data_IF_617452535162
#
_entry.id   IF_617452535162
#
_cell.length_a   1.000
_cell.length_b   1.000
_cell.length_c   1.000
_cell.angle_alpha   90.00
_cell.angle_beta   90.00
_cell.angle_gamma   90.00
#
_symmetry.space_group_name_H-M   'P 1'
#
loop_
_entity.id
_entity.type
_entity.pdbx_description
1 polymer ?
#
# COMPACT_ATOMS: atom_id res chain seq x y z
N UNK A 1 6.32 8.78 21.50
CA UNK A 1 6.46 7.74 20.00
C UNK A 1 7.69 7.83 19.83
N UNK A 2 8.73 8.66 19.15
CA UNK A 2 10.15 9.29 19.19
C UNK A 2 11.21 8.51 19.58
N UNK A 3 11.23 8.23 20.83
CA UNK A 3 11.99 7.67 21.87
C UNK A 3 12.30 5.81 21.40
N UNK A 4 10.61 5.83 21.40
CA UNK A 4 10.39 4.17 20.87
C UNK A 4 10.67 3.96 19.58
N UNK A 5 10.48 4.80 18.61
CA UNK A 5 11.17 4.74 17.56
C UNK A 5 12.75 4.67 17.12
N UNK A 6 13.33 5.40 17.95
CA UNK A 6 15.39 5.79 18.17
C UNK A 6 15.55 4.24 18.73
N UNK A 7 14.83 4.20 19.60
CA UNK A 7 15.79 2.69 19.99
C UNK A 7 15.02 1.30 19.22
N UNK A 8 14.37 1.65 18.51
CA UNK A 8 13.69 0.39 17.79
C UNK A 8 14.08 0.69 16.33
N UNK A 9 14.89 1.71 15.99
CA UNK A 9 15.59 1.69 15.03
C UNK A 9 17.58 1.53 14.80
N UNK A 10 17.93 1.90 16.35
CA UNK A 10 19.16 1.06 17.02
C UNK A 10 19.23 -0.24 16.79
N UNK A 11 18.05 -0.77 17.07
CA UNK A 11 17.75 -2.35 16.82
C UNK A 11 17.90 -3.26 15.39
N UNK A 12 17.23 -2.31 14.83
CA UNK A 12 16.53 -2.86 13.18
C UNK A 12 18.12 -2.53 12.33
N UNK A 13 19.33 -1.30 12.71
CA UNK A 13 20.11 -1.00 12.29
C UNK A 13 21.29 -2.38 12.61
N UNK A 14 20.76 -3.67 13.47
CA UNK A 14 22.06 -4.11 14.17
C UNK A 14 22.36 -5.36 13.61
N UNK A 15 23.59 -5.79 13.23
CA UNK A 15 23.97 -6.91 12.86
C UNK A 15 23.93 -8.09 13.70
N UNK A 16 23.18 -8.42 14.95
CA UNK A 16 23.01 -9.42 15.64
C UNK A 16 21.16 -9.57 15.42
N UNK A 17 20.69 -10.72 14.67
CA UNK A 17 19.51 -11.13 14.76
C UNK A 17 18.30 -10.96 15.44
N UNK A 18 18.87 -10.97 16.67
CA UNK A 18 18.01 -11.23 17.99
C UNK A 18 17.76 -9.88 18.62
N UNK A 19 18.64 -8.96 18.01
CA UNK A 19 18.40 -7.33 18.13
C UNK A 19 17.06 -6.63 17.16
N UNK A 20 17.69 -7.31 15.88
CA UNK A 20 16.64 -6.97 14.35
C UNK A 20 15.47 -7.46 15.20
N UNK A 21 15.51 -8.67 15.72
CA UNK A 21 14.08 -9.60 16.02
C UNK A 21 13.44 -8.02 17.39
N UNK A 22 13.94 -7.85 18.07
CA UNK A 22 13.53 -6.71 18.98
C UNK A 22 13.19 -5.39 18.82
N UNK A 23 13.78 -5.00 17.33
CA UNK A 23 13.27 -4.04 16.72
C UNK A 23 12.19 -3.86 16.02
N UNK A 24 12.27 -5.07 15.44
CA UNK A 24 10.66 -5.37 14.49
C UNK A 24 9.37 -5.50 15.20
N UNK A 25 9.48 -6.17 16.73
CA UNK A 25 8.57 -6.33 17.54
C UNK A 25 8.16 -5.06 18.32
N UNK A 26 9.23 -4.31 18.82
CA UNK A 26 8.84 -2.83 19.17
C UNK A 26 7.86 -1.91 17.98
N UNK A 27 8.41 -2.09 16.57
CA UNK A 27 7.00 -1.68 15.62
C UNK A 27 6.05 -2.54 15.45
N UNK A 28 5.95 -3.25 15.49
CA UNK A 28 4.85 -4.19 15.43
C UNK A 28 3.74 -3.69 16.51
N UNK A 29 4.68 -3.77 17.61
CA UNK A 29 3.72 -3.38 19.36
C UNK A 29 3.22 -1.66 19.07
N UNK A 30 3.94 -0.47 18.43
CA UNK A 30 3.84 0.29 18.38
C UNK A 30 2.51 0.48 17.29
N UNK A 31 2.42 -0.48 16.14
CA UNK A 31 1.74 -0.60 15.03
C UNK A 31 -0.07 -1.14 15.35
N UNK A 32 0.21 -2.04 16.40
CA UNK A 32 -0.80 -2.87 16.97
C UNK A 32 -1.65 -1.99 17.87
N UNK A 33 -0.97 -1.14 18.53
CA UNK A 33 -1.94 0.00 19.55
C UNK A 33 -2.26 0.95 18.73
N UNK A 34 -1.82 1.39 17.64
CA UNK A 34 -2.61 2.06 16.79
C UNK A 34 -3.36 1.94 15.96
N UNK A 35 -3.54 0.53 15.53
CA UNK A 35 -4.58 -0.15 14.65
C UNK A 35 -5.53 -0.52 15.51
N UNK A 36 -5.59 -1.32 16.70
CA UNK A 36 -6.23 -2.21 17.57
C UNK A 36 -7.04 -1.26 18.87
N UNK A 37 -8.57 -1.40 19.02
CA UNK A 37 -8.76 -0.93 20.12
C UNK A 37 -8.18 -1.58 21.41
N UNK A 38 -8.28 -0.88 22.55
CA UNK A 38 -7.87 -1.23 23.82
C UNK A 38 -8.85 -1.88 24.65
N UNK A 39 -8.99 -3.04 24.76
CA UNK A 39 -9.47 -3.74 25.39
C UNK A 39 -9.83 -2.92 26.59
N UNK A 40 -11.44 -2.40 27.49
CA UNK A 40 -11.94 -1.44 28.40
C UNK A 40 -11.81 -2.62 29.65
N UNK A 41 -10.96 -3.78 29.95
CA UNK A 41 -11.34 -4.36 31.06
C UNK A 41 -10.91 -3.28 32.54
N UNK A 42 -12.23 -3.34 33.45
CA UNK A 42 -11.88 -3.28 34.94
C UNK A 42 -10.58 -3.71 35.89
N UNK A 43 -10.13 -2.73 36.05
CA UNK A 43 -8.90 -3.14 37.00
C UNK A 43 -9.38 -4.39 37.96
N UNK A 44 -10.51 -4.61 38.64
CA UNK A 44 -11.35 -5.30 39.51
C UNK A 44 -11.39 -6.63 39.34
N UNK A 45 -11.59 -7.03 38.20
CA UNK A 45 -11.42 -8.22 37.76
C UNK A 45 -9.99 -9.35 37.30
N UNK A 46 -8.72 -8.37 37.76
CA UNK A 46 -7.33 -9.29 37.18
C UNK A 46 -6.99 -10.32 37.90
N UNK A 47 -8.20 -10.51 39.19
CA UNK A 47 -7.71 -11.39 40.54
C UNK A 47 -8.73 -12.64 40.38
N UNK A 48 -9.85 -12.65 39.05
CA UNK A 48 -10.35 -13.96 39.33
C UNK A 48 -10.11 -14.32 37.91
N UNK A 49 -9.55 -14.16 37.19
CA UNK A 49 -9.57 -14.99 35.81
C UNK A 49 -8.31 -15.52 35.97
N UNK A 50 -8.43 -17.21 36.65
CA UNK A 50 -7.54 -18.34 36.54
C UNK A 50 -8.29 -19.69 35.83
N UNK A 51 -9.46 -18.98 35.29
CA UNK A 51 -10.14 -20.07 34.95
C UNK A 51 -11.27 -19.47 33.32
N UNK A 52 -11.05 -18.21 32.38
CA UNK A 52 -11.47 -18.03 31.54
C UNK A 52 -10.45 -18.60 30.35
N UNK A 53 -10.48 -19.75 29.69
CA UNK A 53 -10.66 -19.80 28.33
C UNK A 53 -11.13 -19.05 27.38
N UNK A 54 -10.45 -17.94 27.18
CA UNK A 54 -11.37 -16.63 26.00
C UNK A 54 -10.69 -15.34 26.45
N UNK A 55 -9.71 -14.87 26.26
CA UNK A 55 -8.95 -13.50 26.73
C UNK A 55 -9.90 -12.79 25.28
N UNK A 56 -10.27 -11.69 25.56
CA UNK A 56 -11.49 -10.95 24.56
C UNK A 56 -9.78 -10.26 23.71
N UNK A 57 -9.93 -10.90 22.08
CA UNK A 57 -8.94 -10.32 21.62
C UNK A 57 -9.08 -8.85 21.62
N UNK A 58 -8.33 -8.24 20.93
CA UNK A 58 -8.69 -6.84 21.04
C UNK A 58 -9.21 -6.44 18.99
N UNK A 59 -10.26 -5.54 19.39
CA UNK A 59 -10.75 -6.12 17.80
C UNK A 59 -10.31 -4.64 17.13
N UNK A 60 -9.61 -4.97 15.68
CA UNK A 60 -9.61 -3.98 15.18
C UNK A 60 -10.36 -2.64 14.52
N UNK A 61 -9.90 -1.59 15.35
CA UNK A 61 -9.83 -0.03 14.57
C UNK A 61 -10.81 0.25 13.10
N UNK A 62 -12.03 0.41 12.33
CA UNK A 62 -12.01 1.06 11.98
C UNK A 62 -11.04 1.60 10.70
N UNK A 63 -10.74 2.31 9.92
CA UNK A 63 -9.88 2.77 8.99
C UNK A 63 -10.25 4.19 9.33
N UNK A 64 -11.83 4.51 9.08
CA UNK A 64 -12.59 5.42 9.21
C UNK A 64 -12.20 6.73 10.57
N UNK A 65 -11.27 5.62 11.91
CA UNK A 65 -11.70 6.00 12.99
C UNK A 65 -10.54 6.24 13.17
N UNK A 66 -9.57 6.14 12.88
CA UNK A 66 -8.34 6.02 13.02
C UNK A 66 -7.74 7.70 12.47
N UNK A 67 -8.63 8.26 11.89
CA UNK A 67 -7.95 9.63 11.20
C UNK A 67 -8.22 10.54 12.38
N UNK A 68 -9.13 10.46 13.55
CA UNK A 68 -9.23 11.02 14.71
C UNK A 68 -8.64 10.83 16.09
N UNK A 69 -7.99 9.04 15.55
CA UNK A 69 -7.43 8.93 17.14
C UNK A 69 -5.53 9.64 16.99
N UNK A 70 -5.54 10.35 18.14
CA UNK A 70 -4.11 11.26 18.03
C UNK A 70 -3.07 10.52 18.15
N UNK A 71 -2.71 9.10 18.75
CA UNK A 71 -1.63 8.06 18.36
C UNK A 71 -1.43 8.33 16.73
N UNK A 72 -2.72 7.90 16.19
CA UNK A 72 -2.22 7.98 14.59
C UNK A 72 -1.68 9.19 13.82
N UNK A 73 -2.08 10.15 14.33
CA UNK A 73 -1.96 11.52 13.79
C UNK A 73 -0.68 11.96 13.81
N UNK A 74 -0.21 11.81 15.42
CA UNK A 74 1.49 11.98 15.81
C UNK A 74 2.00 10.71 15.15
N UNK A 75 1.59 9.56 14.70
CA UNK A 75 2.28 8.55 13.89
C UNK A 75 2.77 9.21 12.74
N UNK A 76 1.84 9.60 12.02
CA UNK A 76 1.65 9.82 10.77
C UNK A 76 2.86 11.44 10.46
N UNK A 77 2.11 12.00 11.31
CA UNK A 77 3.38 13.30 11.17
C UNK A 77 4.74 12.95 11.32
N UNK A 78 5.13 12.10 12.35
CA UNK A 78 6.32 11.49 12.54
C UNK A 78 6.91 10.80 11.02
N UNK A 79 5.87 10.10 10.13
CA UNK A 79 6.14 9.34 9.01
C UNK A 79 6.87 10.65 7.96
N UNK A 80 6.09 11.74 7.92
CA UNK A 80 6.94 12.71 7.07
C UNK A 80 8.33 12.89 6.86
N UNK A 81 8.18 12.96 8.23
CA UNK A 81 9.86 12.98 8.13
C UNK A 81 11.10 12.34 8.54
N UNK A 82 11.91 12.38 7.78
CA UNK A 82 13.03 11.49 7.35
C UNK A 82 13.57 10.58 8.30
N UNK A 83 14.01 11.40 9.81
CA UNK A 83 13.92 11.30 11.25
C UNK A 83 13.39 10.01 11.61
N UNK A 84 12.25 9.56 11.22
CA UNK A 84 11.35 8.94 11.70
C UNK A 84 10.55 8.00 11.26
N UNK A 85 10.63 8.27 9.45
CA UNK A 85 10.01 7.23 9.18
C UNK A 85 10.36 5.58 9.20
N UNK A 86 9.29 5.06 9.46
CA UNK A 86 9.72 3.73 9.51
C UNK A 86 9.52 2.80 8.53
N UNK A 87 8.83 3.31 7.68
CA UNK A 87 8.71 2.27 5.91
C UNK A 87 10.70 2.05 5.48
N UNK A 88 10.79 3.47 5.41
CA UNK A 88 12.66 4.06 4.93
C UNK A 88 13.58 3.32 5.76
N UNK A 89 13.30 2.99 7.25
CA UNK A 89 14.03 2.18 8.22
C UNK A 89 13.93 1.04 7.88
N UNK A 90 12.60 0.08 7.45
CA UNK A 90 12.60 -1.08 7.50
C UNK A 90 12.80 -1.67 6.15
N UNK A 91 13.12 -0.85 5.04
CA UNK A 91 13.62 -0.72 3.89
C UNK A 91 14.88 -1.08 3.89
N UNK A 92 16.04 -0.28 4.32
CA UNK A 92 17.14 -0.55 4.86
C UNK A 92 17.29 -2.05 5.62
N UNK A 93 16.83 -2.01 6.52
CA UNK A 93 16.60 -3.37 7.16
C UNK A 93 16.54 -4.64 6.77
N UNK A 94 15.78 -4.41 5.01
CA UNK A 94 15.55 -5.29 4.28
C UNK A 94 16.96 -5.52 3.36
N UNK A 95 17.20 -4.30 2.89
CA UNK A 95 18.42 -4.85 1.93
C UNK A 95 19.84 -5.43 3.40
N UNK A 96 19.96 -5.24 4.29
CA UNK A 96 20.93 -5.51 5.20
C UNK A 96 20.93 -6.75 5.52
N UNK A 97 19.49 -7.36 5.93
CA UNK A 97 18.60 -9.14 5.59
C UNK A 97 18.80 -9.92 4.49
N UNK A 98 18.99 -8.88 3.37
CA UNK A 98 19.22 -9.30 2.11
C UNK A 98 20.91 -10.05 1.64
N UNK A 99 21.35 -9.04 1.89
CA UNK A 99 23.08 -9.71 2.32
C UNK A 99 23.20 -10.16 3.09
N UNK A 100 22.93 -10.92 4.23
CA UNK A 100 22.77 -12.23 5.00
C UNK A 100 22.81 -13.56 4.40
N UNK A 101 23.21 -14.23 4.68
CA UNK A 101 23.30 -15.70 4.11
C UNK A 101 21.93 -16.11 4.59
N UNK A 102 21.38 -17.22 3.45
CA UNK A 102 20.34 -18.02 3.84
C UNK A 102 20.25 -18.97 5.13
N UNK A 103 19.39 -18.36 6.44
CA UNK A 103 19.01 -18.87 7.24
C UNK A 103 17.45 -18.93 7.53
N UNK A 104 16.81 -20.02 8.15
CA UNK A 104 15.48 -20.06 8.37
C UNK A 104 14.96 -18.86 10.09
N UNK A 105 15.93 -18.49 10.48
CA UNK A 105 16.11 -17.60 10.64
C UNK A 105 16.09 -15.92 10.49
N UNK A 106 16.87 -15.99 9.46
CA UNK A 106 16.75 -14.59 8.49
C UNK A 106 15.65 -14.71 7.63
N UNK A 107 14.77 -16.32 6.91
CA UNK A 107 13.84 -15.91 6.60
C UNK A 107 12.72 -15.46 7.13
N UNK A 108 12.27 -15.99 8.55
CA UNK A 108 11.79 -14.92 9.39
C UNK A 108 12.15 -13.51 9.51
N UNK A 109 12.69 -13.27 9.89
CA UNK A 109 13.04 -11.02 10.03
C UNK A 109 12.63 -10.74 8.91
N UNK A 110 12.98 -10.98 7.22
CA UNK A 110 12.94 -10.91 6.24
C UNK A 110 10.85 -11.26 6.24
N UNK A 111 10.13 -11.84 6.36
CA UNK A 111 8.79 -11.86 6.60
C UNK A 111 8.28 -11.73 7.12
N UNK A 112 8.60 -11.14 8.50
CA UNK A 112 8.25 -9.78 9.14
C UNK A 112 8.89 -8.62 8.73
N UNK A 113 9.59 -8.15 8.01
CA UNK A 113 9.75 -6.86 7.80
C UNK A 113 9.02 -6.46 6.66
N UNK A 114 8.69 -7.60 5.73
CA UNK A 114 8.28 -7.33 4.78
C UNK A 114 6.39 -7.15 5.12
N UNK A 115 6.00 -7.86 6.21
CA UNK A 115 4.50 -8.08 6.50
C UNK A 115 4.63 -6.25 7.18
N UNK A 116 5.47 -5.89 8.12
CA UNK A 116 5.71 -4.20 8.95
C UNK A 116 5.46 -3.27 7.58
N UNK A 117 6.22 -3.45 6.24
CA UNK A 117 6.53 -2.65 5.35
C UNK A 117 4.71 -2.78 4.96
N UNK A 118 4.45 -3.65 4.35
CA UNK A 118 3.00 -3.40 3.93
C UNK A 118 2.05 -2.65 5.31
N UNK A 119 2.05 -3.15 6.62
CA UNK A 119 1.02 -2.22 7.29
C UNK A 119 1.24 -0.81 7.58
N UNK A 120 2.67 -0.52 7.57
CA UNK A 120 2.96 0.64 7.36
C UNK A 120 3.01 1.88 5.90
N UNK A 121 3.00 1.53 4.71
CA UNK A 121 2.68 1.75 3.43
C UNK A 121 0.75 1.62 3.58
N UNK A 122 0.22 0.85 4.32
CA UNK A 122 -1.25 0.90 4.22
C UNK A 122 -2.00 1.98 5.21
N UNK A 123 -0.92 2.32 6.33
CA UNK A 123 -1.16 3.58 7.32
C UNK A 123 -0.61 4.87 6.78
N UNK A 124 0.20 4.66 6.02
CA UNK A 124 1.10 6.29 5.39
C UNK A 124 1.29 5.90 3.87
N UNK A 125 0.40 6.66 3.44
CA UNK A 125 0.41 6.26 1.76
C UNK A 125 1.54 6.84 0.99
N UNK A 126 1.67 7.94 1.84
CA UNK A 126 2.73 8.92 1.23
C UNK A 126 4.40 8.08 1.08
N UNK A 127 4.03 7.01 1.63
CA UNK A 127 5.75 6.21 2.23
C UNK A 127 5.78 5.30 0.80
N UNK A 128 4.65 5.09 -0.14
CA UNK A 128 5.02 4.31 -1.29
C UNK A 128 6.00 5.12 -1.96
N UNK A 129 6.35 6.56 -1.74
CA UNK A 129 7.21 6.94 -2.79
C UNK A 129 8.57 6.99 -2.97
N UNK A 130 8.94 5.67 -2.17
CA UNK A 130 10.33 5.18 -1.83
C UNK A 130 10.27 4.13 -3.13
N UNK A 131 9.52 3.53 -3.30
CA UNK A 131 9.66 2.27 -4.53
C UNK A 131 9.63 3.15 -6.03
N UNK A 132 9.39 4.22 -5.89
CA UNK A 132 9.95 4.78 -7.21
C UNK A 132 11.28 5.11 -7.43
N UNK A 133 12.32 4.69 -6.42
CA UNK A 133 13.28 4.59 -6.50
C UNK A 133 13.94 3.12 -6.77
N UNK A 134 14.71 2.76 -8.40
CA UNK A 134 15.03 1.72 -8.40
C UNK A 134 15.56 0.95 -7.41
N UNK A 135 16.57 1.06 -6.44
CA UNK A 135 17.47 0.90 -5.52
C UNK A 135 15.96 0.07 -4.42
N UNK A 136 15.34 0.69 -4.29
CA UNK A 136 14.34 -0.17 -3.31
C UNK A 136 13.26 -0.70 -4.15
N UNK A 137 12.86 -0.68 -5.31
CA UNK A 137 12.15 -1.47 -5.66
C UNK A 137 12.72 -3.07 -6.54
N UNK A 138 14.08 -2.68 -6.49
CA UNK A 138 14.98 -4.34 -6.76
C UNK A 138 14.86 -4.96 -5.53
N UNK A 139 15.06 -4.48 -4.70
CA UNK A 139 15.41 -5.06 -2.95
C UNK A 139 13.84 -6.05 -3.12
N UNK A 140 12.80 -5.69 -3.97
CA UNK A 140 11.52 -6.62 -3.81
C UNK A 140 11.71 -7.83 -5.17
N UNK A 141 12.48 -6.94 -6.21
CA UNK A 141 12.57 -8.15 -7.52
C UNK A 141 13.27 -9.22 -7.15
N UNK A 142 14.45 -8.82 -5.92
CA UNK A 142 15.66 -9.71 -5.34
C UNK A 142 14.82 -10.91 -5.16
N UNK A 143 14.08 -10.58 -3.94
CA UNK A 143 13.71 -11.47 -3.21
C UNK A 143 12.50 -12.44 -3.94
N UNK A 144 11.65 -12.43 -5.45
CA UNK A 144 11.13 -13.16 -6.39
C UNK A 144 12.27 -14.07 -6.77
N UNK A 145 13.77 -13.99 -6.40
CA UNK A 145 14.46 -15.13 -6.90
C UNK A 145 13.59 -16.55 -6.94
N UNK A 146 13.90 -17.47 -7.83
CA UNK A 146 13.44 -18.86 -7.29
C UNK A 146 14.27 -19.39 -6.29
N UNK A 147 14.78 -18.84 -5.66
CA UNK A 147 16.18 -19.88 -4.83
C UNK A 147 15.65 -19.43 -3.25
N UNK A 148 14.72 -18.47 -3.32
CA UNK A 148 14.10 -17.77 -1.91
C UNK A 148 12.87 -18.75 -1.83
N UNK A 149 12.77 -18.92 -0.42
CA UNK A 149 11.52 -19.94 0.21
C UNK A 149 9.86 -19.03 -0.66
N UNK A 150 9.34 -20.35 -0.94
CA UNK A 150 7.54 -19.60 -1.12
C UNK A 150 6.82 -18.86 -0.36
N UNK A 151 7.30 -18.85 0.78
CA UNK A 151 6.51 -17.79 1.95
C UNK A 151 7.16 -16.45 1.38
N UNK A 152 8.60 -16.25 1.29
CA UNK A 152 9.28 -14.89 0.67
C UNK A 152 8.49 -14.85 -0.06
N UNK A 153 8.11 -15.28 -1.13
CA UNK A 153 7.99 -15.00 -2.62
C UNK A 153 6.74 -14.43 -2.48
N UNK A 154 5.17 -15.26 -1.64
CA UNK A 154 4.38 -14.66 -1.53
C UNK A 154 3.75 -13.38 -0.80
N UNK A 155 5.15 -13.56 0.25
CA UNK A 155 4.95 -12.49 1.23
C UNK A 155 5.42 -10.95 0.60
N UNK A 156 6.49 -10.95 -0.59
CA UNK A 156 7.35 -10.20 -1.28
C UNK A 156 6.07 -9.43 -2.46
N UNK A 157 4.82 -10.35 -3.03
CA UNK A 157 3.92 -10.39 -4.31
C UNK A 157 2.78 -9.34 -3.19
N UNK A 158 2.81 -9.61 -2.03
CA UNK A 158 1.80 -9.04 -1.72
C UNK A 158 2.41 -7.24 -1.46
N UNK A 159 3.58 -7.40 -0.51
CA UNK A 159 4.55 -6.19 -0.77
C UNK A 159 4.52 -5.28 -1.93
N UNK A 160 5.19 -6.02 -2.80
CA UNK A 160 4.77 -5.05 -4.16
C UNK A 160 3.30 -4.81 -4.52
N UNK A 161 2.19 -5.55 -4.33
CA UNK A 161 0.35 -4.96 -4.93
C UNK A 161 0.61 -3.57 -3.58
N UNK A 162 1.13 -3.47 -2.45
CA UNK A 162 1.04 -2.85 -1.73
C UNK A 162 1.33 -1.67 -1.76
N UNK A 163 3.15 -1.55 -2.45
CA UNK A 163 3.63 -0.56 -2.66
C UNK A 163 3.39 -0.01 -4.00
N UNK A 164 2.22 -0.82 -5.04
CA UNK A 164 1.82 -0.03 -6.15
C UNK A 164 0.53 0.28 -6.27
N UNK A 165 -0.26 0.21 -5.45
CA UNK A 165 -1.62 0.60 -4.67
C UNK A 165 -0.96 1.62 -5.08
N UNK A 166 -2.35 2.62 -5.98
CA UNK A 166 -2.53 4.03 -5.82
C UNK A 166 -1.33 4.67 -6.32
N UNK A 167 -0.40 4.17 -6.75
CA UNK A 167 0.88 4.84 -7.34
C UNK A 167 1.51 4.62 -8.51
N UNK A 168 0.99 4.85 -9.72
CA UNK A 168 1.33 4.74 -11.07
C UNK A 168 2.98 4.61 -11.10
N UNK A 169 3.70 5.74 -10.77
CA UNK A 169 4.74 5.85 -10.92
C UNK A 169 5.83 4.84 -9.93
N UNK A 170 5.85 4.06 -9.49
CA UNK A 170 5.94 2.95 -8.44
C UNK A 170 5.87 1.78 -10.30
N UNK A 171 4.72 1.34 -10.50
CA UNK A 171 4.36 0.55 -11.47
C UNK A 171 5.22 0.86 -12.64
N UNK A 172 6.05 1.71 -13.15
CA UNK A 172 6.56 2.39 -13.72
C UNK A 172 8.24 1.88 -13.46
N UNK A 173 8.76 2.14 -12.24
CA UNK A 173 9.91 1.91 -12.12
C UNK A 173 10.18 -0.02 -11.91
N UNK A 174 8.76 -0.78 -11.41
CA UNK A 174 8.72 -2.14 -11.47
C UNK A 174 9.13 -2.39 -12.66
N UNK A 175 8.19 -1.84 -13.58
CA UNK A 175 8.48 -2.33 -15.12
C UNK A 175 9.91 -1.92 -16.45
N UNK A 176 10.40 -0.69 -15.30
CA UNK A 176 11.54 -0.40 -16.01
C UNK A 176 12.66 -1.51 -15.67
N UNK A 177 12.38 -1.57 -14.63
CA UNK A 177 13.44 -2.78 -14.01
C UNK A 177 12.46 -4.13 -14.52
N UNK A 178 12.41 -4.10 -15.66
CA UNK A 178 11.96 -6.20 -16.19
C UNK A 178 10.98 -6.47 -14.72
N UNK A 179 10.40 -6.01 -13.72
CA UNK A 179 9.21 -6.56 -12.64
C UNK A 179 8.44 -7.60 -13.69
N UNK A 180 7.89 -6.98 -15.06
CA UNK A 180 6.57 -7.82 -15.67
C UNK A 180 7.57 -9.58 -15.75
N UNK A 181 8.93 -9.35 -16.64
CA UNK A 181 9.31 -10.48 -16.81
C UNK A 181 10.05 -11.43 -15.51
N UNK A 182 10.62 -10.88 -14.58
CA UNK A 182 10.44 -11.62 -13.28
C UNK A 182 9.27 -11.97 -13.17
N UNK A 183 8.36 -11.86 -12.76
CA UNK A 183 6.78 -12.17 -12.38
C UNK A 183 6.53 -13.34 -13.35
N UNK A 184 6.27 -13.42 -14.56
CA UNK A 184 6.37 -13.98 -15.51
C UNK A 184 7.13 -15.09 -15.48
N UNK A 185 8.47 -15.42 -15.36
CA UNK A 185 9.46 -16.09 -15.72
C UNK A 185 9.29 -17.18 -13.92
N UNK A 186 8.99 -16.15 -13.08
CA UNK A 186 8.47 -17.30 -11.79
C UNK A 186 7.18 -18.00 -12.34
N UNK A 187 6.60 -17.42 -12.80
CA UNK A 187 5.12 -17.94 -12.70
C UNK A 187 5.07 -19.20 -13.88
N UNK A 188 5.83 -19.19 -14.70
CA UNK A 188 5.87 -20.22 -15.48
C UNK A 188 6.82 -21.44 -15.40
N UNK A 189 8.06 -20.94 -14.41
CA UNK A 189 8.67 -22.43 -14.11
C UNK A 189 7.99 -23.27 -12.91
N UNK A 190 8.25 -24.73 -13.98
CA UNK A 190 7.85 -25.87 -13.29
C UNK A 190 8.34 -25.99 -11.82
N UNK A 191 8.78 -25.67 -11.09
CA UNK A 191 9.47 -25.56 -9.47
C UNK A 191 8.45 -24.48 -8.64
N UNK A 192 8.20 -23.68 -9.60
CA UNK A 192 7.23 -22.47 -8.42
C UNK A 192 6.32 -23.60 -7.83
N UNK A 193 5.91 -23.55 -6.44
CA UNK A 193 5.18 -23.79 -5.83
C UNK A 193 3.50 -23.54 -6.21
N UNK A 194 2.46 -24.31 -5.80
CA UNK A 194 1.24 -23.99 -6.44
C UNK A 194 0.42 -22.84 -5.65
N UNK A 195 1.15 -22.63 -4.30
CA UNK A 195 0.83 -21.29 -3.21
C UNK A 195 1.21 -19.94 -4.33
N UNK A 196 2.26 -20.26 -4.56
CA UNK A 196 3.04 -19.00 -4.96
C UNK A 196 2.24 -18.78 -6.44
N UNK A 197 1.99 -19.12 -7.20
CA UNK A 197 1.48 -19.56 -8.49
C UNK A 197 0.41 -18.71 -8.42
N UNK A 198 -0.59 -19.11 -7.24
CA UNK A 198 -1.86 -18.65 -6.74
C UNK A 198 -1.85 -16.56 -6.82
N UNK A 199 -0.68 -16.67 -6.15
CA UNK A 199 -0.56 -15.22 -5.61
C UNK A 199 0.37 -14.50 -7.05
N UNK A 200 0.79 -14.93 -7.74
CA UNK A 200 1.26 -14.41 -8.81
C UNK A 200 0.27 -13.98 -9.97
N UNK A 201 -0.76 -14.97 -10.12
CA UNK A 201 -1.95 -14.98 -10.78
C UNK A 201 -3.37 -13.54 -10.31
N UNK A 202 -2.71 -13.51 -8.74
CA UNK A 202 -3.70 -12.54 -8.24
C UNK A 202 -2.84 -11.26 -8.43
N UNK A 203 -1.53 -10.88 -8.46
CA UNK A 203 -0.67 -10.18 -8.97
C UNK A 203 -0.81 -10.05 -10.14
N UNK A 204 -0.57 -10.56 -11.18
CA UNK A 204 -1.23 -10.33 -12.49
C UNK A 204 -2.46 -9.37 -12.80
N UNK A 205 -3.48 -10.31 -12.18
CA UNK A 205 -4.82 -9.18 -11.99
C UNK A 205 -4.81 -7.89 -11.54
N UNK A 206 -4.18 -7.70 -10.47
CA UNK A 206 -3.82 -6.09 -9.61
C UNK A 206 -3.20 -5.26 -10.90
N UNK A 207 -2.04 -6.13 -11.73
CA UNK A 207 -1.79 -5.43 -12.34
C UNK A 207 -2.18 -4.51 -13.94
N UNK A 208 -3.19 -5.30 -14.23
CA UNK A 208 -4.17 -5.21 -14.91
C UNK A 208 -5.59 -4.36 -15.10
N UNK A 209 -5.69 -4.47 -13.57
CA UNK A 209 -6.58 -3.42 -13.45
C UNK A 209 -6.49 -1.73 -13.41
N UNK A 210 -7.35 -1.39 -13.66
CA UNK A 210 -6.92 0.31 -13.95
C UNK A 210 -6.40 1.04 -12.87
N UNK A 211 -5.68 2.15 -13.21
CA UNK A 211 -4.61 2.73 -11.92
C UNK A 211 -4.94 3.89 -11.30
N UNK A 212 -6.31 4.41 -12.19
CA UNK A 212 -6.81 5.23 -11.41
C UNK A 212 -8.57 4.91 -11.55
N UNK A 213 -9.20 5.16 -10.17
CA UNK A 213 -10.68 5.37 -10.39
C UNK A 213 -11.53 5.56 -11.39
N UNK A 214 -11.95 4.83 -12.94
CA UNK A 214 -12.52 5.64 -14.01
C UNK A 214 -13.75 6.11 -13.42
N UNK A 215 -13.82 7.63 -12.59
CA UNK A 215 -15.34 7.96 -12.78
C UNK A 215 -16.27 8.14 -13.92
N UNK A 216 -17.46 7.91 -14.11
CA UNK A 216 -17.92 8.34 -15.56
C UNK A 216 -17.90 9.66 -15.39
N UNK A 217 -17.10 10.21 -16.54
CA UNK A 217 -17.58 11.44 -16.89
C UNK A 217 -19.19 11.75 -17.40
N UNK A 218 -19.87 11.59 -16.80
CA UNK A 218 -21.50 11.64 -17.70
C UNK A 218 -22.34 11.52 -16.95
N UNK A 219 -22.46 12.84 -15.75
CA UNK A 219 -24.18 13.59 -15.39
C UNK A 219 -24.01 14.92 -15.78
N UNK A 220 -23.77 15.34 -16.87
CA UNK A 220 -23.93 16.41 -17.27
C UNK A 220 -25.75 16.46 -17.05
N UNK A 221 -26.36 17.14 -16.01
CA UNK A 221 -27.55 16.73 -15.61
C UNK A 221 -28.76 17.52 -16.90
N UNK A 222 -29.33 16.22 -17.30
CA UNK A 222 -30.39 17.07 -18.41
C UNK A 222 -31.05 17.58 -18.04
N UNK A 223 -31.41 19.32 -18.28
CA UNK A 223 -32.38 20.16 -18.28
C UNK A 223 -33.13 20.04 -19.27
N UNK A 224 -34.14 19.58 -18.41
CA UNK A 224 -35.74 19.60 -18.77
C UNK A 224 -37.17 19.57 -17.95
N UNK A 225 -37.41 20.96 -18.22
CA UNK A 225 -38.38 21.96 -17.49
C UNK A 225 -39.69 21.16 -16.39
N UNK A 226 -40.03 21.25 -16.09
CA UNK A 226 -41.40 21.62 -15.18
C UNK A 226 -41.94 22.48 -14.16
N UNK A 227 -42.59 23.31 -15.23
CA UNK A 227 -43.73 24.90 -14.80
C UNK A 227 -43.94 25.15 -13.32
N UNK A 228 -43.68 25.94 -13.26
CA UNK A 228 -45.34 26.49 -12.28
C UNK A 228 -45.20 27.59 -11.09
N UNK A 229 -45.13 28.81 -11.07
CA UNK A 229 -45.98 29.24 -9.90
C UNK A 229 -44.90 30.09 -8.73
N UNK A 230 -44.23 30.90 -8.74
CA UNK A 230 -44.97 32.25 -7.74
C UNK A 230 -43.25 33.23 -7.81
N UNK A 231 -43.35 34.46 -8.65
CA UNK A 231 -43.66 35.61 -8.26
C UNK A 231 -43.26 36.09 -6.71
N UNK A 232 -42.88 36.78 -6.45
CA UNK A 232 -42.19 38.49 -6.67
C UNK A 232 -40.89 39.21 -5.89
N UNK A 233 -40.44 40.22 -6.53
CA UNK A 233 -38.96 40.47 -6.36
C UNK A 233 -38.63 41.59 -5.13
N UNK A 234 -37.81 42.14 -5.58
CA UNK A 234 -36.77 43.56 -5.54
C UNK A 234 -35.61 43.68 -4.44
N UNK A 235 -34.40 44.09 -4.96
CA UNK A 235 -34.20 45.11 -5.72
C UNK A 235 -33.10 44.42 -6.65
N UNK A 236 -32.83 45.52 -7.77
CA UNK A 236 -31.76 45.57 -8.33
C UNK A 236 -30.29 46.84 -7.75
N UNK A 237 -29.74 46.42 -8.89
CA UNK A 237 -28.42 47.97 -9.01
C UNK A 237 -26.98 47.39 -9.34
N UNK A 238 -26.81 46.96 -10.88
CA UNK A 238 -25.95 47.35 -11.47
C UNK A 238 -24.23 46.49 -11.27
N UNK A 239 -24.81 45.65 -12.75
CA UNK A 239 -23.34 44.57 -13.22
C UNK A 239 -22.43 46.05 -13.69
N UNK A 240 -21.07 46.05 -14.52
CA UNK A 240 -20.55 44.49 -14.63
C UNK A 240 -19.01 44.72 -14.77
N UNK A 241 -18.27 44.32 -13.95
CA UNK A 241 -16.46 44.17 -14.12
C UNK A 241 -15.77 42.77 -13.68
N UNK A 242 -15.82 42.08 -15.16
CA UNK A 242 -14.85 41.13 -15.09
C UNK A 242 -13.44 41.99 -14.31
N UNK A 243 -12.87 40.73 -13.49
CA UNK A 243 -11.75 40.13 -13.46
C UNK A 243 -11.61 38.92 -12.53
N UNK A 244 -11.09 38.08 -13.59
CA UNK A 244 -10.31 36.87 -13.36
C UNK A 244 -9.15 37.07 -12.67
N UNK A 245 -9.11 36.48 -11.09
CA UNK A 245 -7.76 36.71 -10.73
C UNK A 245 -7.02 35.66 -10.16
N UNK A 246 -6.40 35.15 -11.54
CA UNK A 246 -5.19 34.41 -11.65
C UNK A 246 -4.59 35.06 -10.55
N UNK A 247 -3.99 34.23 -9.51
CA UNK A 247 -2.79 34.34 -8.37
C UNK A 247 -1.77 33.05 -8.88
N UNK A 248 -0.93 33.84 -10.29
CA UNK A 248 0.03 32.52 -9.91
C UNK A 248 0.94 32.66 -8.91
N UNK A 249 0.97 31.42 -8.45
CA UNK A 249 1.95 30.97 -7.14
C UNK A 249 2.89 29.62 -8.16
N UNK A 250 4.51 30.38 -7.69
CA UNK A 250 5.05 29.06 -8.12
C UNK A 250 5.19 27.73 -7.74
N UNK A 251 5.17 26.91 -8.28
CA UNK A 251 6.18 25.56 -7.86
C UNK A 251 5.17 24.72 -7.08
N UNK A 252 4.08 23.64 -7.83
CA UNK A 252 4.00 22.68 -7.87
C UNK A 252 3.49 21.93 -9.07
N UNK A 253 4.27 21.54 -10.18
CA UNK A 253 4.11 20.92 -11.27
C UNK A 253 2.88 19.55 -10.72
N UNK A 254 1.80 19.53 -10.90
CA UNK A 254 1.16 18.20 -11.34
C UNK A 254 1.49 17.80 -12.32
N UNK A 255 2.45 16.37 -11.95
CA UNK A 255 2.70 15.63 -13.19
C UNK A 255 1.99 14.31 -12.68
N UNK A 256 0.99 14.45 -13.28
CA UNK A 256 -0.05 13.10 -12.19
C UNK A 256 -0.94 12.80 -13.38
N UNK A 257 -0.95 13.11 -14.33
CA UNK A 257 -1.58 12.70 -15.56
C UNK A 257 -0.66 12.17 -16.69
N UNK A 258 0.67 12.32 -17.13
CA UNK A 258 1.64 11.81 -17.95
C UNK A 258 1.71 9.89 -17.76
N UNK A 259 1.77 9.43 -16.50
CA UNK A 259 2.01 8.73 -15.87
C UNK A 259 1.28 7.13 -16.21
N UNK A 260 -0.21 7.57 -15.87
CA UNK A 260 -1.02 6.15 -15.85
C UNK A 260 -1.01 5.62 -17.17
N UNK A 261 -0.74 4.12 -17.00
CA UNK A 261 -1.46 3.69 -18.34
C UNK A 261 -2.66 3.22 -18.31
N UNK A 262 -3.45 2.68 -19.59
CA UNK A 262 -4.83 1.64 -19.75
C UNK A 262 -4.93 0.25 -19.82
N UNK A 263 -5.74 -0.35 -19.97
CA UNK A 263 -5.46 -1.84 -19.90
C UNK A 263 -4.93 -1.97 -20.91
N UNK A 264 -5.07 -1.71 -21.86
CA UNK A 264 -4.69 -2.06 -23.38
C UNK A 264 -3.76 -2.01 -23.27
N UNK A 265 -2.68 -0.90 -22.92
CA UNK A 265 -1.12 -0.55 -22.82
C UNK A 265 -0.64 -2.10 -21.87
N UNK A 266 -1.10 -2.03 -21.07
CA UNK A 266 -0.41 -3.13 -19.72
C UNK A 266 -0.82 -4.22 -20.21
N UNK A 267 -1.98 -4.85 -21.12
CA UNK A 267 -1.66 -5.94 -21.59
C UNK A 267 -0.81 -6.15 -22.89
N UNK A 268 -1.20 -4.86 -23.60
CA UNK A 268 0.33 -5.17 -24.76
C UNK A 268 1.34 -5.22 -23.56
N UNK A 269 2.08 -4.67 -22.79
CA UNK A 269 3.26 -5.03 -22.22
C UNK A 269 3.20 -6.46 -21.91
N UNK A 270 2.13 -6.71 -20.94
CA UNK A 270 2.32 -8.34 -20.49
C UNK A 270 2.52 -9.19 -21.39
N UNK A 271 1.83 -9.61 -22.17
CA UNK A 271 1.71 -10.09 -23.90
C UNK A 271 3.36 -9.99 -24.14
N UNK A 272 4.07 -8.94 -24.16
CA UNK A 272 5.48 -9.63 -24.24
C UNK A 272 6.22 -10.91 -23.44
N UNK A 273 5.74 -11.04 -22.37
CA UNK A 273 6.03 -12.11 -21.76
C UNK A 273 5.42 -13.34 -21.80
N UNK A 274 3.65 -13.21 -22.07
CA UNK A 274 2.19 -14.28 -21.88
C UNK A 274 2.02 -14.55 -22.66
N UNK A 275 1.74 -15.66 -23.36
CA UNK A 275 0.94 -15.40 -24.64
C UNK A 275 -0.44 -15.20 -24.39
N UNK A 276 -0.71 -15.96 -22.95
CA UNK A 276 -2.71 -16.17 -22.88
C UNK A 276 -3.30 -14.66 -21.87
N UNK A 277 -2.76 -13.57 -22.52
CA UNK A 277 -3.31 -13.01 -21.58
C UNK A 277 -4.57 -11.85 -21.45
N UNK A 278 -5.06 -12.11 -22.97
CA UNK A 278 -6.36 -12.19 -23.48
C UNK A 278 -7.63 -12.95 -22.48
N UNK A 279 -7.47 -14.26 -22.06
CA UNK A 279 -8.17 -14.98 -21.13
C UNK A 279 -8.35 -14.11 -19.96
N UNK A 280 -6.98 -13.97 -19.17
CA UNK A 280 -6.83 -13.15 -17.79
C UNK A 280 -7.57 -11.67 -17.97
N UNK A 281 -7.90 -11.06 -19.16
CA UNK A 281 -8.15 -9.72 -19.30
C UNK A 281 -9.83 -9.89 -19.14
N UNK A 282 -10.56 -11.05 -20.00
CA UNK A 282 -11.71 -11.66 -19.96
C UNK A 282 -11.84 -11.91 -18.73
N UNK A 283 -11.74 -13.39 -18.16
CA UNK A 283 -11.93 -13.64 -16.56
C UNK A 283 -11.67 -11.81 -16.28
N UNK A 284 -10.92 -11.01 -15.86
CA UNK A 284 -11.12 -9.89 -15.06
C UNK A 284 -12.59 -9.00 -15.46
N UNK A 285 -12.48 -9.04 -16.37
CA UNK A 285 -14.16 -8.37 -16.92
C UNK A 285 -15.51 -9.19 -16.06
N UNK A 286 -15.28 -10.70 -16.28
CA UNK A 286 -16.37 -11.35 -16.05
C UNK A 286 -16.17 -11.52 -14.49
N UNK A 287 -15.61 -11.40 -14.28
CA UNK A 287 -15.42 -11.53 -12.19
C UNK A 287 -15.26 -9.93 -11.36
N UNK A 288 -15.01 -9.16 -12.41
CA UNK A 288 -15.02 -7.86 -11.54
C UNK A 288 -14.77 -7.69 -9.92
N UNK A 289 -13.62 -8.75 -9.64
CA UNK A 289 -12.93 -9.01 -8.47
C UNK A 289 -12.76 -7.86 -6.97
N UNK A 290 -12.76 -6.37 -7.52
CA UNK A 290 -13.24 -5.79 -6.49
C UNK A 290 -14.42 -4.76 -7.18
N UNK A 291 -15.11 -4.50 -6.84
CA UNK A 291 -16.51 -3.92 -7.48
C UNK A 291 -16.32 -2.34 -7.86
N UNK A 292 -17.23 -2.09 -8.45
CA UNK A 292 -17.02 -0.14 -9.33
C UNK A 292 -16.88 1.11 -8.12
N UNK A 293 -17.18 0.13 -6.78
CA UNK A 293 -17.00 1.48 -5.70
C UNK A 293 -15.80 1.17 -4.72
N UNK A 294 -14.83 1.98 -5.00
CA UNK A 294 -13.49 2.25 -3.62
C UNK A 294 -14.40 3.71 -3.18
N UNK A 295 -14.15 3.08 -1.98
CA UNK A 295 -14.69 3.75 -0.85
C UNK A 295 -14.19 5.52 -0.80
#
# INVERSE_FOLDING_TARGET
METLLAHSFDYLSSYEPSKVRKGLRQVEGLLAQICLSKSKQPASEKRRSLLSFGTPQPEPKALSDLKDDPAFREFFKLQEGFQWNVAMRLVTCLEHLLGRGRTGTNDLLILSTLDLIQGVLLLHPPSRTLFTREIYMNLLLDLLDPINCPAIQSATLLTLVTALLDHPANTRTFEELDGLLTVTSLFKQRATSREVKLKLVEFLYFYLMPETPTYPIGASAPNTAVCGLQRSPSKLGGGPYSRSLNVAGPGHGGKGHGDTRTTEEKQALLGRYLNNVEDLVEDLKETAPFGATVY
#
